data_IF_262784061624
#
_entry.id   IF_262784061624
#
_cell.length_a   1.000
_cell.length_b   1.000
_cell.length_c   1.000
_cell.angle_alpha   90.00
_cell.angle_beta   90.00
_cell.angle_gamma   90.00
#
_symmetry.space_group_name_H-M   'P 1'
#
loop_
_entity.id
_entity.type
_entity.pdbx_description
1 polymer ?
#
# COMPACT_ATOMS: atom_id res chain seq x y z
N UNK A 1 -7.48 -26.53 1.90
CA UNK A 1 -5.95 -26.37 1.19
C UNK A 1 -5.86 -25.13 0.20
N UNK A 2 -6.11 -24.46 0.66
CA UNK A 2 -6.49 -23.03 -0.15
C UNK A 2 -4.64 -23.05 -0.89
N UNK A 3 -4.97 -22.76 -2.07
CA UNK A 3 -3.57 -22.32 -3.05
C UNK A 3 -3.31 -21.43 -2.74
N UNK A 4 -2.50 -21.15 -2.36
CA UNK A 4 -1.52 -19.78 -2.00
C UNK A 4 -1.07 -19.30 -3.23
N UNK A 5 -1.94 -18.96 -4.16
CA UNK A 5 -1.55 -17.75 -5.47
C UNK A 5 -0.63 -17.39 -5.18
N UNK A 6 0.25 -17.20 -5.49
CA UNK A 6 1.72 -16.72 -5.54
C UNK A 6 1.11 -14.56 -5.91
N UNK A 7 1.80 -13.65 -4.42
CA UNK A 7 1.14 -12.72 -4.63
C UNK A 7 1.23 -11.65 -5.70
N UNK A 8 2.56 -12.65 -6.86
CA UNK A 8 1.94 -11.77 -7.75
C UNK A 8 1.88 -12.00 -9.41
N UNK A 9 0.99 -13.18 -8.93
CA UNK A 9 0.50 -13.73 -9.89
C UNK A 9 -0.25 -13.25 -11.09
N UNK A 10 -0.54 -11.99 -10.85
CA UNK A 10 -2.00 -11.56 -11.60
C UNK A 10 -0.75 -10.25 -12.30
N UNK A 11 0.57 -9.85 -11.75
CA UNK A 11 0.99 -8.84 -12.32
C UNK A 11 1.99 -10.22 -13.46
N UNK A 12 2.67 -11.20 -13.13
CA UNK A 12 3.04 -12.22 -14.15
C UNK A 12 2.03 -12.60 -15.43
N UNK A 13 0.78 -12.06 -14.92
CA UNK A 13 -0.19 -12.71 -16.37
C UNK A 13 -0.20 -11.06 -17.38
N UNK A 14 -0.06 -10.20 -16.42
CA UNK A 14 -0.41 -8.60 -17.27
C UNK A 14 0.65 -8.59 -18.13
N UNK A 15 2.27 -8.88 -17.40
CA UNK A 15 3.27 -8.57 -18.39
C UNK A 15 3.16 -10.03 -19.54
N UNK A 16 2.61 -10.86 -19.35
CA UNK A 16 3.00 -11.75 -20.35
C UNK A 16 2.01 -11.21 -22.10
N UNK A 17 1.26 -10.43 -21.43
CA UNK A 17 -0.18 -9.57 -22.71
C UNK A 17 -0.05 -8.37 -22.47
N UNK A 18 1.39 -7.34 -22.95
CA UNK A 18 0.90 -6.04 -22.65
C UNK A 18 0.60 -5.77 -23.88
N UNK A 19 -0.70 -6.49 -25.63
CA UNK A 19 -0.61 -5.75 -26.17
C UNK A 19 -2.42 -5.67 -25.72
N UNK A 20 -2.85 -6.00 -25.08
CA UNK A 20 -4.49 -5.88 -24.60
C UNK A 20 -5.17 -4.54 -24.72
N UNK A 21 -4.38 -3.58 -24.63
CA UNK A 21 -4.58 -2.06 -24.93
C UNK A 21 -3.92 -0.93 -25.42
N UNK A 22 -3.22 -1.69 -26.53
CA UNK A 22 -2.62 -0.58 -27.41
C UNK A 22 -3.21 -0.07 -28.63
N UNK A 23 -3.71 1.88 -28.13
CA UNK A 23 -4.32 2.40 -28.24
C UNK A 23 -5.78 2.98 -28.20
N UNK A 24 -5.61 2.91 -26.53
CA UNK A 24 -6.85 3.81 -26.09
C UNK A 24 -5.64 4.93 -25.51
N UNK A 25 -6.56 6.30 -25.73
CA UNK A 25 -6.01 7.59 -24.70
C UNK A 25 -5.88 6.97 -23.45
N UNK A 26 -4.78 7.78 -22.55
CA UNK A 26 -3.94 7.25 -21.56
C UNK A 26 -5.09 7.33 -20.27
N UNK A 27 -5.95 8.71 -20.66
CA UNK A 27 -7.44 8.86 -19.52
C UNK A 27 -8.32 7.65 -20.12
N UNK A 28 -8.46 6.79 -20.81
CA UNK A 28 -9.47 5.50 -20.65
C UNK A 28 -8.75 4.63 -20.56
N UNK A 29 -7.34 4.40 -20.47
CA UNK A 29 -6.03 3.59 -19.65
C UNK A 29 -6.27 3.38 -17.75
N UNK A 30 -6.61 5.18 -17.49
CA UNK A 30 -6.80 5.07 -16.33
C UNK A 30 -8.07 4.60 -15.32
N UNK A 31 -9.33 4.84 -16.68
CA UNK A 31 -10.75 4.07 -16.13
C UNK A 31 -10.55 3.16 -16.16
N UNK A 32 -10.35 2.62 -17.18
CA UNK A 32 -10.52 1.07 -16.83
C UNK A 32 -9.74 0.99 -16.10
N UNK A 33 -8.37 1.08 -15.36
CA UNK A 33 -7.98 0.34 -13.72
C UNK A 33 -9.24 0.85 -12.78
N UNK A 34 -9.65 1.66 -12.74
CA UNK A 34 -11.06 2.46 -11.44
C UNK A 34 -12.10 1.37 -12.02
N UNK A 35 -12.91 0.59 -13.20
CA UNK A 35 -14.01 0.18 -13.28
C UNK A 35 -14.07 -1.61 -13.58
N UNK A 36 -12.84 -2.09 -13.66
CA UNK A 36 -12.78 -3.11 -12.85
C UNK A 36 -10.96 -3.63 -13.74
N UNK A 37 -10.32 -4.55 -12.92
CA UNK A 37 -9.83 -5.09 -11.74
C UNK A 37 -8.48 -4.26 -11.10
N UNK A 38 -8.33 -3.23 -10.39
CA UNK A 38 -7.16 -3.52 -10.30
C UNK A 38 -6.39 -4.36 -8.97
N UNK A 39 -5.72 -5.28 -9.10
CA UNK A 39 -4.72 -6.04 -7.92
C UNK A 39 -4.00 -6.61 -8.80
N UNK A 40 -2.67 -6.49 -7.73
CA UNK A 40 -2.39 -6.77 -6.09
C UNK A 40 -1.90 -5.54 -5.55
N UNK A 41 -1.90 -4.21 -5.25
CA UNK A 41 -1.38 -3.65 -3.93
C UNK A 41 -1.97 -3.61 -2.53
N UNK A 42 -1.51 -3.79 -1.62
CA UNK A 42 -2.37 -4.67 -0.83
C UNK A 42 -3.44 -5.60 -0.74
N UNK A 43 -2.79 -6.41 -1.28
CA UNK A 43 -3.62 -7.63 -1.98
C UNK A 43 -4.41 -7.51 -0.49
N UNK A 44 -5.41 -7.84 -0.48
CA UNK A 44 -6.55 -8.54 0.53
C UNK A 44 -6.06 -9.59 0.99
N UNK A 45 -5.73 -10.87 0.11
CA UNK A 45 -5.19 -12.01 0.20
C UNK A 45 -3.91 -12.13 1.12
N UNK A 46 -2.92 -11.13 0.65
CA UNK A 46 -1.77 -10.90 1.40
C UNK A 46 -1.74 -10.63 3.01
N UNK A 47 -3.04 -9.19 2.94
CA UNK A 47 -2.93 -9.22 4.16
C UNK A 47 -4.33 -9.87 4.76
N UNK A 48 -4.81 -10.77 4.24
CA UNK A 48 -5.88 -12.27 5.14
C UNK A 48 -6.90 -10.96 5.49
N UNK A 49 -6.86 -9.80 4.65
CA UNK A 49 -8.75 -9.29 4.36
C UNK A 49 -8.27 -8.12 5.65
N UNK A 50 -7.52 -7.85 6.51
CA UNK A 50 -6.82 -6.96 7.66
C UNK A 50 -6.47 -6.18 7.38
N UNK A 51 -6.53 -5.07 8.40
CA UNK A 51 -5.59 -3.40 8.22
C UNK A 51 -4.18 -4.21 8.47
N UNK A 52 -3.32 -3.91 7.78
CA UNK A 52 -1.76 -4.02 7.80
C UNK A 52 -0.86 -3.52 9.59
N UNK A 53 -1.68 -2.52 10.20
CA UNK A 53 -1.49 -2.34 11.55
C UNK A 53 -2.10 -2.09 12.33
N UNK A 54 -3.35 -1.92 12.43
CA UNK A 54 -4.71 -2.55 12.88
C UNK A 54 -5.34 -3.60 13.23
N UNK A 55 -5.00 -4.21 12.10
CA UNK A 55 -5.81 -5.68 12.46
C UNK A 55 -7.33 -5.56 12.41
N UNK A 56 -7.61 -4.44 11.75
CA UNK A 56 -9.20 -4.37 11.30
C UNK A 56 -9.79 -5.05 10.24
N UNK A 57 -10.51 -5.91 10.39
CA UNK A 57 -10.97 -6.87 9.26
C UNK A 57 -12.36 -6.42 8.84
N UNK A 58 -12.66 -5.22 9.17
CA UNK A 58 -14.03 -4.69 8.25
C UNK A 58 -13.88 -3.85 6.83
N UNK A 59 -14.16 -4.87 5.85
CA UNK A 59 -13.65 -4.76 4.28
C UNK A 59 -14.14 -3.51 3.65
N UNK A 60 -14.98 -3.16 4.46
CA UNK A 60 -15.70 -1.37 3.54
C UNK A 60 -15.20 -0.38 4.18
N UNK A 61 -13.94 -0.74 5.57
CA UNK A 61 -13.47 0.07 6.22
C UNK A 61 -11.79 0.34 5.45
N UNK A 62 -11.67 -0.64 4.75
CA UNK A 62 -10.45 -0.90 4.27
C UNK A 62 -9.98 -0.48 2.90
N UNK A 63 -8.70 0.49 2.29
CA UNK A 63 -8.04 0.68 1.42
C UNK A 63 -6.75 0.40 0.82
N UNK A 64 -6.60 -0.13 -0.21
CA UNK A 64 -4.83 -0.15 -1.06
C UNK A 64 -4.87 0.85 -0.90
N UNK A 65 -3.83 1.35 -0.19
CA UNK A 65 -2.88 2.33 -0.45
C UNK A 65 -1.19 1.77 -0.82
N UNK A 66 -0.95 2.68 -1.59
CA UNK A 66 0.54 2.34 -2.26
C UNK A 66 1.41 3.11 -1.29
N UNK A 67 2.92 2.44 -1.22
CA UNK A 67 3.99 3.14 -0.73
C UNK A 67 4.65 4.11 -1.10
N UNK A 68 4.91 3.88 -2.70
CA UNK A 68 4.90 4.41 -3.65
C UNK A 68 4.45 4.62 -4.43
N UNK A 69 3.80 5.87 -4.39
CA UNK A 69 2.10 6.66 -5.27
C UNK A 69 2.23 6.39 -6.28
N UNK A 70 1.24 6.31 -6.59
CA UNK A 70 0.88 5.98 -8.08
C UNK A 70 1.41 6.73 -9.59
N UNK A 71 1.74 8.04 -9.01
CA UNK A 71 2.06 8.74 -10.57
C UNK A 71 4.04 9.21 -10.60
N UNK A 72 4.04 8.21 -9.17
CA UNK A 72 5.49 8.53 -8.97
C UNK A 72 6.37 7.13 -9.33
N UNK A 73 5.36 6.00 -9.54
CA UNK A 73 5.94 4.98 -10.62
C UNK A 73 6.65 4.75 -11.86
N UNK A 74 7.81 4.63 -11.85
CA UNK A 74 8.15 4.41 -12.80
C UNK A 74 7.76 3.64 -14.48
N UNK A 75 7.21 2.44 -13.65
CA UNK A 75 6.55 1.18 -14.48
C UNK A 75 5.51 0.74 -14.02
N UNK A 76 4.64 0.21 -14.85
CA UNK A 76 3.91 -0.58 -14.68
C UNK A 76 4.14 -1.86 -13.12
N UNK A 77 4.88 -2.64 -13.49
CA UNK A 77 5.16 -3.54 -12.77
C UNK A 77 5.48 -2.88 -10.60
N UNK A 78 6.15 -1.49 -10.83
CA UNK A 78 5.84 -0.81 -9.53
C UNK A 78 4.65 -0.65 -9.26
N UNK A 79 3.39 -0.21 -10.43
CA UNK A 79 2.21 0.30 -9.53
C UNK A 79 1.46 -0.90 -9.77
N UNK A 80 1.50 -2.31 -10.04
CA UNK A 80 1.11 -3.26 -9.71
C UNK A 80 2.19 -4.32 -8.70
N UNK A 81 2.90 -4.15 -8.18
CA UNK A 81 3.22 -4.78 -7.10
C UNK A 81 2.78 -4.91 -6.06
N UNK A 82 2.85 -6.37 -5.32
CA UNK A 82 2.18 -6.26 -3.87
C UNK A 82 2.46 -5.71 -2.66
N UNK A 83 3.74 -5.58 -3.31
CA UNK A 83 4.73 -5.11 -1.96
C UNK A 83 5.41 -3.45 -1.83
N UNK A 84 4.54 -3.02 -3.10
CA UNK A 84 4.12 -1.49 -3.57
C UNK A 84 2.81 -1.20 -2.45
N UNK A 85 2.29 -1.36 -1.57
CA UNK A 85 1.30 -1.54 -0.87
C UNK A 85 0.84 -2.19 0.43
N UNK A 86 0.33 -1.48 1.19
CA UNK A 86 -0.38 -1.76 2.35
C UNK A 86 -2.34 -2.34 2.15
N UNK A 87 -2.41 -3.17 2.94
CA UNK A 87 -4.11 -2.92 3.19
C UNK A 87 -4.82 -2.17 4.20
N UNK A 88 -4.92 -0.84 4.43
CA UNK A 88 -4.92 -0.24 5.78
C UNK A 88 -6.53 0.17 5.85
N UNK A 89 -6.73 0.43 7.11
CA UNK A 89 -8.03 1.48 7.43
C UNK A 89 -8.02 2.93 6.95
N UNK A 90 -9.20 3.39 6.83
CA UNK A 90 -9.48 4.65 6.35
C UNK A 90 -8.37 5.89 6.61
N UNK A 91 -8.52 6.05 8.17
CA UNK A 91 -7.49 7.05 9.41
C UNK A 91 -6.32 7.03 8.66
N UNK A 92 -5.72 5.32 9.05
CA UNK A 92 -4.31 5.07 8.94
C UNK A 92 -3.81 5.04 7.58
N UNK A 93 -4.74 4.79 6.64
CA UNK A 93 -4.43 5.23 4.94
C UNK A 93 -4.17 6.45 4.56
N UNK A 94 -4.87 7.51 5.22
CA UNK A 94 -4.49 8.73 5.15
C UNK A 94 -3.47 9.35 6.18
N UNK A 95 -3.70 8.80 7.10
CA UNK A 95 -2.36 9.47 7.76
C UNK A 95 -0.77 9.68 6.87
N UNK A 96 -1.12 8.02 6.25
CA UNK A 96 0.24 7.69 5.77
C UNK A 96 0.67 8.14 4.52
N UNK A 97 -0.09 8.21 3.68
CA UNK A 97 -0.94 9.78 2.71
C UNK A 97 -0.01 10.60 3.01
N UNK A 98 -0.57 11.56 3.56
CA UNK A 98 0.20 12.54 3.94
C UNK A 98 1.44 12.92 4.42
N UNK A 99 2.28 11.55 5.27
CA UNK A 99 3.60 11.35 5.52
C UNK A 99 3.31 11.62 6.94
N UNK A 100 2.39 11.48 7.51
CA UNK A 100 2.50 11.90 9.02
C UNK A 100 2.72 10.46 9.90
N UNK A 101 2.70 9.33 9.09
CA UNK A 101 3.38 8.23 9.72
C UNK A 101 4.10 7.46 8.54
N UNK A 102 5.20 6.74 8.97
CA UNK A 102 6.06 5.88 7.71
C UNK A 102 6.05 4.37 8.45
N UNK A 103 6.34 3.25 7.98
CA UNK A 103 6.81 2.00 8.40
C UNK A 103 8.48 1.77 8.15
N UNK A 104 9.32 1.80 9.77
CA UNK A 104 10.68 1.21 9.60
C UNK A 104 10.78 -0.44 9.39
N UNK A 105 12.35 -0.64 8.93
CA UNK A 105 12.41 -1.87 7.68
C UNK A 105 12.07 -3.61 8.79
N UNK A 106 12.06 -2.86 10.38
CA UNK A 106 11.72 -3.44 11.22
C UNK A 106 10.39 -3.98 11.72
N UNK A 107 9.32 -3.10 10.73
CA UNK A 107 7.94 -2.95 10.44
C UNK A 107 7.50 -2.16 11.68
N UNK A 108 8.59 -1.85 12.71
CA UNK A 108 7.52 -0.23 13.34
C UNK A 108 6.86 0.68 12.93
N UNK A 109 5.56 1.29 12.88
CA UNK A 109 5.09 1.92 12.81
C UNK A 109 5.38 3.60 13.55
N UNK A 110 6.00 4.53 12.78
CA UNK A 110 6.76 5.73 13.07
C UNK A 110 6.13 6.80 12.96
N UNK A 111 5.89 7.57 13.61
CA UNK A 111 5.06 8.97 13.42
C UNK A 111 5.86 10.23 13.42
N UNK A 112 5.39 11.30 12.43
CA UNK A 112 6.11 12.50 12.52
C UNK A 112 5.94 12.85 13.95
N UNK A 113 6.81 14.03 14.28
CA UNK A 113 6.85 14.85 14.98
C UNK A 113 5.60 15.79 15.23
N UNK A 114 5.71 16.87 14.38
CA UNK A 114 4.37 17.68 14.03
C UNK A 114 3.23 16.71 14.16
N UNK A 115 2.86 15.64 14.26
CA UNK A 115 1.45 14.78 14.66
C UNK A 115 0.79 15.11 15.62
N UNK A 116 1.61 15.58 16.71
CA UNK A 116 1.03 15.30 17.95
C UNK A 116 0.78 14.26 18.92
N UNK A 117 0.89 14.34 20.48
CA UNK A 117 0.69 13.60 21.07
C UNK A 117 -0.89 13.11 21.24
N UNK A 118 -1.73 14.38 21.32
CA UNK A 118 -3.05 14.06 21.59
C UNK A 118 -3.47 13.50 20.34
N UNK A 119 -3.21 13.75 18.93
CA UNK A 119 -3.64 12.83 17.42
C UNK A 119 -2.81 11.97 17.36
N UNK A 120 -2.17 11.66 17.89
CA UNK A 120 -0.98 10.07 17.67
C UNK A 120 -2.44 9.27 18.61
N UNK A 121 -2.91 10.03 20.01
CA UNK A 121 -3.38 9.54 20.62
C UNK A 121 -5.02 8.35 20.20
N UNK A 122 -5.36 9.88 19.70
CA UNK A 122 -6.77 9.82 18.97
C UNK A 122 -6.81 8.78 17.72
N UNK A 123 -5.80 8.38 17.14
CA UNK A 123 -5.36 7.56 15.82
C UNK A 123 -4.68 6.11 16.51
N UNK A 124 -4.61 6.37 17.07
CA UNK A 124 -3.66 4.79 18.19
C UNK A 124 -3.12 4.37 17.90
N UNK A 125 -1.75 5.26 17.27
CA UNK A 125 -0.73 5.44 17.22
C UNK A 125 0.57 5.66 18.26
N UNK A 126 0.21 6.02 19.30
CA UNK A 126 0.88 6.01 20.75
C UNK A 126 1.49 4.58 21.36
N UNK A 127 0.63 3.42 20.83
CA UNK A 127 1.14 2.67 20.77
C UNK A 127 1.87 2.03 20.04
N UNK A 128 3.33 1.03 20.62
CA UNK A 128 4.21 0.51 19.40
C UNK A 128 3.74 0.00 19.07
N UNK A 129 2.60 0.25 17.88
CA UNK A 129 2.22 -0.45 16.62
C UNK A 129 3.36 -1.04 15.72
N UNK A 130 3.44 -2.16 15.17
CA UNK A 130 3.92 -3.08 13.87
C UNK A 130 2.93 -3.60 12.84
N UNK A 131 3.25 -3.31 11.76
CA UNK A 131 2.92 -3.56 10.90
C UNK A 131 2.90 -5.31 10.99
N UNK A 132 2.58 -6.07 10.54
CA UNK A 132 2.03 -7.87 10.99
C UNK A 132 2.84 -8.10 9.18
N UNK A 133 3.57 -8.99 9.01
CA UNK A 133 3.94 -10.35 8.19
C UNK A 133 4.49 -8.65 7.00
N UNK A 134 5.43 -8.08 7.25
CA UNK A 134 6.50 -7.11 6.32
C UNK A 134 7.56 -7.60 5.95
N UNK A 135 7.58 -7.84 4.50
CA UNK A 135 8.34 -8.88 3.76
C UNK A 135 9.42 -7.84 3.19
N UNK A 136 10.38 -8.23 2.98
CA UNK A 136 12.09 -7.94 2.32
C UNK A 136 11.55 -6.94 1.09
N UNK A 137 10.36 -7.10 0.28
CA UNK A 137 9.84 -6.80 -0.70
C UNK A 137 9.55 -5.06 -0.83
N UNK A 138 9.44 -5.42 -0.05
CA UNK A 138 8.53 -3.96 0.78
C UNK A 138 10.01 -2.50 0.97
N UNK A 139 10.81 -3.35 1.22
CA UNK A 139 12.05 -2.30 1.79
C UNK A 139 12.23 -1.26 1.06
N UNK A 140 12.56 -1.24 -0.23
CA UNK A 140 12.63 -0.33 -1.40
C UNK A 140 11.65 1.03 -1.47
N UNK A 141 10.25 0.30 -1.58
CA UNK A 141 9.38 0.98 -1.27
C UNK A 141 9.25 2.10 -0.19
N UNK A 142 9.47 1.45 0.93
CA UNK A 142 9.33 2.18 2.15
C UNK A 142 10.47 3.47 2.61
N UNK A 143 11.66 2.89 1.82
CA UNK A 143 12.97 3.55 1.97
C UNK A 143 12.88 4.71 0.91
N UNK A 144 11.74 4.55 0.07
CA UNK A 144 11.27 5.91 -0.72
C UNK A 144 10.64 6.74 -0.08
N UNK A 145 9.18 6.23 0.66
CA UNK A 145 8.28 6.76 1.49
C UNK A 145 8.58 7.80 2.42
N UNK A 146 10.06 7.26 3.17
CA UNK A 146 10.63 8.10 4.43
C UNK A 146 11.78 8.59 3.48
N UNK A 147 11.68 9.05 2.39
CA UNK A 147 12.58 9.88 1.78
C UNK A 147 11.59 10.80 1.24
N UNK A 148 10.89 11.03 0.50
CA UNK A 148 9.59 11.40 -0.55
C UNK A 148 8.73 11.90 0.25
N UNK A 149 7.77 11.45 1.46
CA UNK A 149 6.37 11.87 1.24
C UNK A 149 6.38 11.39 3.47
N UNK A 150 7.49 10.79 3.87
CA UNK A 150 7.60 11.10 5.21
C UNK A 150 8.10 12.09 5.66
N UNK A 151 7.01 13.15 6.53
CA UNK A 151 7.38 14.58 7.77
C UNK A 151 8.44 14.64 8.64
N UNK A 152 8.82 13.40 9.54
CA UNK A 152 9.73 13.24 10.30
C UNK A 152 11.12 13.10 9.85
N UNK A 153 11.70 14.36 9.52
CA UNK A 153 13.07 14.53 9.52
C UNK A 153 13.72 14.29 11.01
#
# INVERSE_FOLDING_TARGET
MAALTLPNELLHAFEREPGRFQGAPEAERLVVQRVGRPLPRGSPDYWEGRCAVTGLGVRELLRASHIKPWAECETDAERLDVFNGFLLEARIDAVFDQGFVTVADDGRVVAAAELGTDARELLGLNEGRRVAWLDQQHRAYLAWHRSRVFRGG
#
